data_IF_789464121630
#
_entry.id   IF_789464121630
#
_cell.length_a   1.000
_cell.length_b   1.000
_cell.length_c   1.000
_cell.angle_alpha   90.00
_cell.angle_beta   90.00
_cell.angle_gamma   90.00
#
_symmetry.space_group_name_H-M   'P 1'
#
loop_
_entity.id
_entity.type
_entity.pdbx_description
1 polymer ?
#
# COMPACT_ATOMS: atom_id res chain seq x y z
N UNK A 1 -31.66 -24.01 6.05
CA UNK A 1 -30.70 -24.82 5.33
C UNK A 1 -29.46 -24.30 5.99
N UNK A 2 -28.18 -24.26 5.74
CA UNK A 2 -26.90 -24.26 5.61
C UNK A 2 -26.82 -22.95 4.47
N UNK A 3 -26.23 -21.75 4.94
CA UNK A 3 -25.46 -20.57 3.70
C UNK A 3 -24.07 -21.02 3.55
N UNK A 4 -23.66 -22.03 3.66
CA UNK A 4 -22.28 -21.73 3.66
C UNK A 4 -22.18 -21.92 2.14
N UNK A 5 -20.56 -21.07 1.70
CA UNK A 5 -20.58 -21.57 0.15
C UNK A 5 -19.97 -22.76 -0.11
N UNK A 6 -20.81 -23.04 -1.61
CA UNK A 6 -20.37 -24.28 -1.78
C UNK A 6 -19.17 -24.57 -3.01
N UNK A 7 -18.44 -23.73 -2.92
CA UNK A 7 -16.65 -23.56 -3.39
C UNK A 7 -15.42 -23.64 -2.88
N UNK A 8 -14.59 -23.70 -3.26
CA UNK A 8 -13.06 -23.76 -2.65
C UNK A 8 -12.67 -22.72 -3.23
N UNK A 9 -11.44 -21.80 -2.44
CA UNK A 9 -10.78 -20.78 -2.88
C UNK A 9 -10.97 -19.64 -4.44
N UNK A 10 -11.85 -19.03 -4.31
CA UNK A 10 -11.75 -18.33 -5.33
C UNK A 10 -12.51 -18.90 -6.43
N UNK A 11 -13.43 -19.70 -6.88
CA UNK A 11 -14.40 -20.64 -7.39
C UNK A 11 -14.07 -21.73 -8.77
N UNK A 12 -12.80 -22.10 -8.57
CA UNK A 12 -13.05 -23.27 -9.47
C UNK A 12 -12.90 -24.65 -8.74
N UNK A 13 -12.80 -25.00 -7.64
CA UNK A 13 -13.77 -26.57 -6.94
C UNK A 13 -14.90 -26.48 -6.24
N UNK A 14 -15.96 -27.00 -7.12
CA UNK A 14 -17.40 -27.19 -5.97
C UNK A 14 -17.23 -28.46 -5.20
N UNK A 15 -18.22 -28.29 -3.97
CA UNK A 15 -18.04 -28.92 -2.71
C UNK A 15 -19.77 -29.57 -2.91
N UNK A 16 -20.47 -28.66 -3.55
CA UNK A 16 -22.29 -29.23 -3.49
C UNK A 16 -22.55 -30.72 -4.09
N UNK A 17 -22.91 -31.13 -3.59
CA UNK A 17 -23.56 -32.48 -3.91
C UNK A 17 -25.44 -32.46 -4.36
N UNK A 18 -25.69 -33.17 -5.57
CA UNK A 18 -27.17 -32.95 -5.99
C UNK A 18 -28.04 -33.95 -4.37
N UNK A 19 -29.17 -33.56 -4.28
CA UNK A 19 -30.12 -33.95 -3.27
C UNK A 19 -31.30 -34.44 -4.09
N UNK A 20 -31.76 -35.65 -3.71
CA UNK A 20 -33.09 -35.86 -4.34
C UNK A 20 -34.41 -35.25 -3.35
N UNK A 21 -34.92 -34.50 -3.79
CA UNK A 21 -36.40 -33.81 -3.02
C UNK A 21 -37.29 -35.60 -2.60
N UNK A 22 -38.00 -35.70 -4.03
CA UNK A 22 -38.39 -37.53 -4.02
C UNK A 22 -37.72 -38.27 -3.99
N UNK A 23 -37.40 -39.44 -3.89
CA UNK A 23 -37.25 -40.71 -3.33
C UNK A 23 -36.41 -41.25 -5.16
N UNK A 24 -34.68 -41.42 -5.04
CA UNK A 24 -34.68 -41.73 -6.03
C UNK A 24 -34.89 -43.33 -6.08
N UNK A 25 -34.77 -43.95 -5.79
CA UNK A 25 -35.38 -45.62 -5.79
C UNK A 25 -36.52 -46.26 -4.63
N UNK A 26 -36.78 -46.91 -5.14
CA UNK A 26 -38.35 -47.55 -4.22
C UNK A 26 -37.71 -47.36 -2.57
N UNK A 27 -36.53 -47.64 -2.00
CA UNK A 27 -35.97 -47.81 -0.65
C UNK A 27 -35.46 -46.62 -0.28
N UNK A 28 -35.26 -45.30 -0.80
CA UNK A 28 -34.58 -44.23 -0.65
C UNK A 28 -35.47 -43.14 0.43
N UNK A 29 -34.77 -42.27 0.98
CA UNK A 29 -35.49 -41.54 1.76
C UNK A 29 -36.92 -41.07 1.59
N UNK A 30 -38.07 -40.76 2.23
CA UNK A 30 -39.03 -40.43 1.76
C UNK A 30 -39.78 -41.16 0.92
N UNK A 31 -39.95 -42.60 1.40
CA UNK A 31 -40.44 -43.70 0.38
C UNK A 31 -41.80 -43.70 0.02
N UNK A 32 -43.02 -42.35 0.95
CA UNK A 32 -44.11 -42.55 0.86
C UNK A 32 -44.29 -41.55 -0.29
N UNK A 33 -43.28 -40.62 -0.40
CA UNK A 33 -43.68 -39.59 -2.07
C UNK A 33 -43.69 -40.16 -3.22
N UNK A 34 -44.39 -39.33 -4.27
CA UNK A 34 -44.80 -39.92 -5.29
C UNK A 34 -43.41 -39.63 -6.06
N UNK A 35 -43.07 -40.69 -6.92
CA UNK A 35 -41.43 -40.44 -7.82
C UNK A 35 -42.04 -39.82 -8.84
N UNK A 36 -41.23 -39.01 -9.20
CA UNK A 36 -41.51 -37.97 -10.50
C UNK A 36 -41.17 -39.05 -11.67
N UNK A 37 -41.54 -38.55 -12.98
CA UNK A 37 -41.09 -39.60 -14.37
C UNK A 37 -39.55 -38.70 -14.29
N UNK A 38 -39.36 -37.71 -14.53
CA UNK A 38 -37.81 -37.46 -14.23
C UNK A 38 -37.58 -37.20 -12.57
N UNK A 39 -36.56 -38.29 -12.52
CA UNK A 39 -36.17 -38.36 -10.96
C UNK A 39 -35.01 -37.82 -10.51
N UNK A 40 -33.96 -37.48 -12.28
CA UNK A 40 -32.76 -36.61 -11.88
C UNK A 40 -32.70 -35.07 -12.92
N UNK A 41 -34.31 -34.77 -13.20
CA UNK A 41 -34.77 -33.67 -13.52
C UNK A 41 -34.75 -32.77 -12.22
N UNK A 42 -34.75 -31.44 -12.78
CA UNK A 42 -34.67 -30.08 -12.13
C UNK A 42 -35.41 -29.78 -10.92
N UNK A 43 -36.47 -30.11 -11.49
CA UNK A 43 -37.73 -30.13 -9.93
C UNK A 43 -37.58 -30.94 -9.10
N UNK A 44 -36.64 -32.07 -9.36
CA UNK A 44 -36.81 -32.86 -7.85
C UNK A 44 -35.34 -32.72 -7.47
N UNK A 45 -34.17 -31.90 -8.45
CA UNK A 45 -32.97 -32.03 -7.38
C UNK A 45 -32.75 -30.91 -6.79
N UNK A 46 -32.27 -30.41 -5.69
CA UNK A 46 -31.35 -29.53 -5.05
C UNK A 46 -30.20 -30.00 -4.65
N UNK A 47 -29.49 -28.47 -5.04
CA UNK A 47 -27.70 -28.25 -4.33
C UNK A 47 -27.61 -28.36 -2.91
N UNK A 48 -26.78 -28.91 -2.07
CA UNK A 48 -26.64 -29.12 -0.93
C UNK A 48 -25.28 -28.97 -0.55
N UNK A 49 -24.60 -28.83 0.69
CA UNK A 49 -23.48 -28.94 1.06
C UNK A 49 -23.55 -30.74 1.68
N UNK A 50 -21.98 -31.18 1.48
CA UNK A 50 -22.13 -32.56 1.85
C UNK A 50 -22.76 -32.97 3.43
N UNK A 51 -22.86 -32.40 4.16
CA UNK A 51 -23.28 -32.11 5.65
C UNK A 51 -24.82 -31.92 5.79
N UNK A 52 -25.51 -31.17 4.94
CA UNK A 52 -26.94 -30.86 4.66
C UNK A 52 -27.62 -32.18 4.03
N UNK A 53 -26.57 -32.80 3.02
CA UNK A 53 -27.22 -34.08 2.37
C UNK A 53 -27.53 -35.12 2.79
N UNK A 54 -26.37 -35.00 3.81
CA UNK A 54 -26.77 -36.64 4.71
C UNK A 54 -27.58 -36.09 5.82
N UNK A 55 -27.93 -35.18 6.14
CA UNK A 55 -28.55 -34.80 7.43
C UNK A 55 -30.49 -34.91 6.64
N UNK A 56 -30.50 -34.73 5.78
CA UNK A 56 -31.98 -34.68 5.21
C UNK A 56 -32.07 -35.98 4.54
N UNK A 57 -31.42 -36.92 4.42
CA UNK A 57 -31.26 -38.49 3.96
C UNK A 57 -31.57 -39.46 5.21
N UNK A 58 -30.76 -38.64 6.51
CA UNK A 58 -30.84 -39.37 7.38
C UNK A 58 -32.13 -39.35 8.28
N UNK A 59 -32.93 -38.90 8.54
CA UNK A 59 -33.75 -37.86 8.94
C UNK A 59 -34.97 -37.57 8.17
N UNK A 60 -35.82 -38.34 7.49
CA UNK A 60 -37.07 -38.13 6.03
C UNK A 60 -37.99 -37.51 6.71
N UNK A 61 -38.41 -37.60 8.63
CA UNK A 61 -39.64 -37.25 9.05
C UNK A 61 -39.08 -35.70 9.03
N UNK A 62 -38.38 -35.47 9.82
CA UNK A 62 -37.65 -34.04 9.83
C UNK A 62 -37.72 -33.15 8.70
N UNK A 63 -37.14 -34.12 7.68
CA UNK A 63 -37.26 -33.09 6.24
C UNK A 63 -38.09 -33.47 5.09
N UNK A 64 -39.84 -33.55 5.21
CA UNK A 64 -40.76 -33.86 4.35
C UNK A 64 -40.50 -33.36 2.65
N UNK A 65 -41.07 -34.04 1.90
CA UNK A 65 -40.43 -33.80 0.19
C UNK A 65 -41.21 -31.94 0.81
N UNK A 66 -42.68 -31.67 0.83
CA UNK A 66 -43.37 -30.44 0.79
C UNK A 66 -41.84 -29.33 1.44
N UNK A 67 -41.27 -29.60 2.33
CA UNK A 67 -40.43 -28.55 3.11
C UNK A 67 -39.15 -28.44 2.15
N UNK A 68 -38.85 -29.63 1.93
CA UNK A 68 -37.69 -29.64 0.59
C UNK A 68 -37.86 -28.50 -0.59
N UNK A 69 -39.19 -28.99 -1.23
CA UNK A 69 -40.05 -27.93 -2.18
C UNK A 69 -39.61 -26.30 -2.07
N UNK A 70 -40.39 -26.17 -0.89
CA UNK A 70 -40.27 -25.09 0.18
C UNK A 70 -39.02 -24.00 -0.20
N UNK A 71 -37.85 -24.80 0.30
CA UNK A 71 -36.65 -24.37 0.84
C UNK A 71 -35.87 -24.21 -0.75
N UNK A 72 -36.00 -24.75 -1.73
CA UNK A 72 -35.81 -24.68 -3.17
C UNK A 72 -36.61 -23.69 -3.55
N UNK A 73 -37.71 -23.26 -3.61
CA UNK A 73 -38.43 -22.72 -3.90
C UNK A 73 -38.00 -21.10 -3.87
N UNK A 74 -38.35 -21.01 -2.42
CA UNK A 74 -37.40 -19.81 -1.47
C UNK A 74 -35.78 -19.63 -2.15
N UNK A 75 -35.15 -20.39 -2.54
CA UNK A 75 -33.86 -20.11 -2.74
C UNK A 75 -33.78 -19.67 -4.24
N UNK A 76 -34.45 -20.41 -5.03
CA UNK A 76 -34.64 -20.05 -6.92
C UNK A 76 -35.58 -18.79 -6.65
N UNK A 77 -36.07 -18.36 -5.49
CA UNK A 77 -37.21 -16.72 -5.92
C UNK A 77 -35.54 -15.95 -5.53
N UNK A 78 -35.27 -15.94 -4.33
CA UNK A 78 -33.74 -15.02 -4.29
C UNK A 78 -33.08 -14.92 -5.01
N UNK A 79 -32.76 -16.35 -6.15
CA UNK A 79 -31.35 -16.18 -7.23
C UNK A 79 -32.02 -15.20 -8.01
N UNK A 80 -33.44 -15.66 -8.47
CA UNK A 80 -34.28 -14.76 -9.19
C UNK A 80 -34.41 -13.09 -9.06
N UNK A 81 -34.22 -12.76 -7.86
CA UNK A 81 -33.93 -10.87 -7.54
C UNK A 81 -32.90 -10.87 -7.41
N UNK A 82 -31.49 -11.71 -7.05
CA UNK A 82 -30.71 -11.15 -6.89
C UNK A 82 -29.81 -10.75 -8.98
N UNK A 83 -30.37 -11.52 -9.75
CA UNK A 83 -30.14 -11.97 -10.95
C UNK A 83 -31.05 -10.82 -11.98
N UNK A 84 -32.34 -10.49 -10.96
CA UNK A 84 -33.09 -9.55 -11.85
C UNK A 84 -32.65 -8.01 -11.37
N UNK A 85 -32.56 -8.26 -10.23
CA UNK A 85 -31.56 -6.70 -9.62
C UNK A 85 -30.63 -6.22 -10.58
N UNK A 86 -30.94 -4.73 -11.24
CA UNK A 86 -29.93 -4.45 -12.52
C UNK A 86 -28.76 -4.39 -11.75
N UNK A 87 -27.79 -4.94 -12.27
CA UNK A 87 -26.08 -4.34 -12.50
C UNK A 87 -26.63 -3.02 -12.20
N UNK A 88 -25.45 -2.15 -11.06
CA UNK A 88 -25.47 -1.33 -11.34
C UNK A 88 -24.67 -0.69 -12.26
N UNK A 89 -25.53 -0.37 -13.46
CA UNK A 89 -24.92 0.07 -14.87
C UNK A 89 -24.51 1.54 -14.60
N UNK A 90 -23.27 1.94 -13.41
CA UNK A 90 -22.81 3.17 -14.07
C UNK A 90 -22.43 3.32 -15.22
N UNK A 91 -22.78 4.49 -15.92
CA UNK A 91 -22.75 4.95 -17.14
C UNK A 91 -21.32 4.55 -17.89
N UNK A 92 -20.93 3.70 -18.57
CA UNK A 92 -19.95 3.27 -19.43
C UNK A 92 -19.02 4.93 -19.73
N UNK A 93 -18.46 4.84 -19.09
CA UNK A 93 -17.24 6.25 -19.56
C UNK A 93 -17.42 7.11 -19.12
N UNK A 94 -17.89 6.97 -17.66
CA UNK A 94 -17.51 8.57 -16.76
C UNK A 94 -16.08 8.69 -16.58
N UNK A 95 -15.02 9.30 -16.88
CA UNK A 95 -13.56 9.43 -16.90
C UNK A 95 -13.73 9.21 -15.66
N UNK A 96 -12.64 8.32 -15.09
CA UNK A 96 -11.65 8.15 -13.49
C UNK A 96 -11.02 10.04 -13.38
N UNK A 97 -12.12 10.57 -12.40
CA UNK A 97 -11.67 11.83 -12.42
C UNK A 97 -10.19 12.01 -11.47
N UNK A 98 -9.78 13.31 -11.76
CA UNK A 98 -8.48 12.78 -10.94
C UNK A 98 -8.50 13.80 -9.17
N UNK A 99 -8.07 14.18 -8.92
CA UNK A 99 -7.93 14.39 -7.41
C UNK A 99 -8.90 16.11 -6.79
N UNK A 100 -9.24 16.48 -7.83
CA UNK A 100 -10.12 17.98 -7.46
C UNK A 100 -8.99 19.14 -7.03
N UNK A 101 -10.33 19.70 -6.14
CA UNK A 101 -9.79 20.66 -5.68
C UNK A 101 -9.56 20.62 -3.92
N UNK A 102 -10.31 19.78 -3.70
CA UNK A 102 -9.80 19.16 -2.13
C UNK A 102 -9.87 17.64 -1.92
N UNK A 103 -9.50 17.35 -0.84
CA UNK A 103 -9.55 15.69 -0.53
C UNK A 103 -10.14 16.17 0.73
N UNK A 104 -11.20 15.20 1.33
CA UNK A 104 -12.14 15.04 2.46
C UNK A 104 -11.81 13.63 2.95
N UNK A 105 -11.56 13.59 4.48
CA UNK A 105 -11.36 12.58 5.07
C UNK A 105 -11.90 12.47 6.64
N UNK A 106 -12.72 11.84 6.81
CA UNK A 106 -13.60 11.82 8.20
C UNK A 106 -13.79 13.51 8.79
N UNK A 107 -14.73 14.09 7.97
CA UNK A 107 -14.50 15.67 8.19
C UNK A 107 -13.52 16.57 7.81
N UNK A 108 -12.43 16.20 7.69
CA UNK A 108 -11.93 17.36 7.28
C UNK A 108 -11.15 17.41 5.72
N UNK A 109 -11.17 19.06 5.32
CA UNK A 109 -10.88 19.00 3.89
C UNK A 109 -9.56 19.50 3.82
N UNK A 110 -8.73 18.80 3.27
CA UNK A 110 -7.59 19.01 2.73
C UNK A 110 -7.47 20.00 0.94
N UNK A 111 -7.10 21.30 0.78
CA UNK A 111 -7.09 22.16 -0.22
C UNK A 111 -5.41 21.83 -1.04
N UNK A 112 -5.88 21.14 -2.55
CA UNK A 112 -5.17 21.20 -3.08
C UNK A 112 -4.63 22.52 -3.63
N UNK A 113 -3.26 22.56 -3.42
CA UNK A 113 -2.71 23.52 -3.83
C UNK A 113 -1.72 23.68 -5.36
N UNK A 114 -1.51 24.41 -6.76
CA UNK A 114 -0.93 23.75 -7.39
C UNK A 114 -1.63 22.67 -8.85
N UNK A 115 -0.98 22.74 -9.30
CA UNK A 115 -1.11 21.79 -10.10
C UNK A 115 -0.70 19.69 -9.76
N UNK A 116 -1.62 19.20 -9.19
CA UNK A 116 -1.32 18.07 -9.45
C UNK A 116 -0.68 17.34 -10.37
N UNK A 117 0.21 15.86 -9.45
CA UNK A 117 0.85 14.90 -10.47
C UNK A 117 0.04 13.81 -10.73
N UNK A 118 -0.86 13.28 -11.98
CA UNK A 118 -1.65 12.36 -11.93
C UNK A 118 -1.06 11.23 -13.27
N UNK A 119 -0.88 9.84 -12.63
CA UNK A 119 -0.31 8.89 -13.70
C UNK A 119 -1.63 7.83 -13.82
N UNK A 120 -2.09 7.62 -14.56
CA UNK A 120 -2.91 6.28 -15.45
C UNK A 120 -2.15 5.03 -14.95
N UNK A 121 -2.58 3.95 -14.13
CA UNK A 121 -1.86 2.76 -14.22
C UNK A 121 -1.77 2.29 -15.72
N UNK A 122 -1.09 1.16 -15.88
CA UNK A 122 -0.89 0.78 -17.14
C UNK A 122 -2.28 -0.43 -17.59
N UNK A 123 -2.93 -0.51 -16.65
CA UNK A 123 -4.20 -1.11 -17.41
C UNK A 123 -5.43 -0.10 -17.13
N UNK A 124 -5.17 0.79 -17.28
CA UNK A 124 -6.19 1.85 -16.94
C UNK A 124 -6.93 1.52 -16.08
N UNK A 125 -7.02 1.34 -14.97
CA UNK A 125 -7.79 0.60 -14.27
C UNK A 125 -7.80 1.52 -12.56
N UNK A 126 -6.78 2.21 -12.39
CA UNK A 126 -6.47 3.76 -11.52
C UNK A 126 -6.04 4.64 -11.64
N UNK A 127 -6.22 6.15 -11.16
CA UNK A 127 -5.47 6.81 -11.38
C UNK A 127 -4.94 7.17 -10.07
N UNK A 128 -3.59 7.58 -10.13
CA UNK A 128 -2.66 7.90 -9.09
C UNK A 128 -2.32 9.42 -8.78
N UNK A 129 -2.72 10.04 -8.15
CA UNK A 129 -2.80 11.19 -7.68
C UNK A 129 -1.69 11.46 -7.18
N UNK A 130 -0.51 12.45 -7.45
CA UNK A 130 0.38 13.10 -5.67
C UNK A 130 -0.10 15.32 -5.91
N UNK A 131 -0.24 15.51 -4.74
CA UNK A 131 -0.61 16.93 -4.68
C UNK A 131 -0.04 17.38 -3.24
N UNK A 132 0.23 18.69 -3.54
CA UNK A 132 0.69 19.29 -2.60
C UNK A 132 -1.27 19.83 -1.74
N UNK A 133 -1.41 20.16 -0.29
CA UNK A 133 -2.58 20.53 0.02
C UNK A 133 -2.40 21.34 1.29
N UNK A 134 -3.10 22.12 1.73
CA UNK A 134 -3.38 22.67 3.13
C UNK A 134 -4.21 21.75 3.73
N UNK A 135 -4.11 21.95 5.06
CA UNK A 135 -4.80 21.52 6.02
C UNK A 135 -5.42 22.35 6.30
N UNK A 136 -6.48 22.16 6.94
CA UNK A 136 -7.74 23.09 7.54
C UNK A 136 -7.09 24.57 8.53
N UNK A 137 -5.68 23.63 9.42
CA UNK A 137 -4.80 24.84 10.10
C UNK A 137 -3.83 25.47 9.88
N UNK A 138 -3.91 25.21 8.55
CA UNK A 138 -2.96 25.77 7.80
C UNK A 138 -1.29 25.25 7.33
N UNK A 139 -1.56 24.30 7.77
CA UNK A 139 -0.24 22.82 7.42
C UNK A 139 -0.19 22.73 6.38
N UNK A 140 1.15 23.01 5.69
CA UNK A 140 1.34 22.07 4.51
C UNK A 140 0.99 20.64 4.44
N UNK A 141 0.65 19.78 3.68
CA UNK A 141 0.69 18.47 3.58
C UNK A 141 0.94 17.83 2.39
N UNK A 142 1.09 16.68 2.06
CA UNK A 142 1.57 15.69 0.84
C UNK A 142 -0.06 15.16 0.37
N UNK A 143 -0.71 15.08 -0.37
CA UNK A 143 -1.44 14.05 -0.42
C UNK A 143 -1.62 12.68 -1.76
N UNK A 144 -1.31 11.30 -1.17
CA UNK A 144 -1.47 10.64 -2.31
C UNK A 144 -2.65 9.72 -2.35
N UNK A 145 -3.17 9.95 -3.79
CA UNK A 145 -4.23 9.44 -3.64
C UNK A 145 -4.46 8.12 -4.85
N UNK A 146 -5.14 7.24 -4.49
CA UNK A 146 -5.46 6.34 -5.72
C UNK A 146 -6.88 5.74 -5.73
N UNK A 147 -7.55 6.28 -6.90
CA UNK A 147 -9.11 6.10 -7.32
C UNK A 147 -8.61 5.36 -7.96
N UNK A 148 -9.54 4.30 -7.77
CA UNK A 148 -10.47 3.34 -9.04
C UNK A 148 -11.75 2.59 -8.71
N UNK A 149 -12.20 2.54 -9.16
CA UNK A 149 -13.82 1.88 -9.52
C UNK A 149 -13.93 0.28 -9.31
N UNK A 150 -13.24 -0.53 -10.59
CA UNK A 150 -12.61 -1.68 -10.79
C UNK A 150 -10.84 -2.07 -10.70
N UNK A 151 -10.80 -1.88 -9.05
CA UNK A 151 -9.20 -2.19 -9.33
C UNK A 151 -8.40 -3.53 -9.95
N UNK A 152 -7.47 -3.37 -11.22
CA UNK A 152 -6.87 -4.06 -11.69
C UNK A 152 -5.93 -4.91 -10.84
N UNK A 153 -4.95 -5.50 -11.32
CA UNK A 153 -3.65 -5.92 -10.41
C UNK A 153 -2.77 -4.83 -9.82
N UNK A 154 -2.33 -4.20 -10.58
CA UNK A 154 -1.46 -3.28 -10.20
C UNK A 154 -2.30 -1.90 -9.50
N UNK A 155 -3.25 -1.55 -9.59
CA UNK A 155 -4.22 -0.68 -8.78
C UNK A 155 -4.41 -1.32 -7.44
N UNK A 156 -4.55 -2.84 -6.78
CA UNK A 156 -4.47 -3.19 -5.84
C UNK A 156 -3.02 -3.61 -5.12
N UNK A 157 -2.43 -3.70 -5.87
CA UNK A 157 -0.90 -3.75 -5.66
C UNK A 157 -0.62 -2.32 -5.08
N UNK A 158 -0.94 -1.22 -5.95
CA UNK A 158 -0.38 0.02 -5.31
C UNK A 158 -0.76 0.64 -3.96
N UNK A 159 -2.67 0.14 -4.17
CA UNK A 159 -3.11 0.55 -2.91
C UNK A 159 -2.76 -0.71 -1.94
N UNK A 160 -2.45 -1.80 -1.94
CA UNK A 160 -1.79 -2.61 -1.05
C UNK A 160 -0.50 -1.76 -0.52
N UNK A 161 -0.07 -0.97 -1.15
CA UNK A 161 1.60 -0.29 -0.87
C UNK A 161 1.46 0.84 0.07
N UNK A 162 0.35 1.94 -0.55
CA UNK A 162 -0.10 2.61 0.30
C UNK A 162 -0.95 2.66 1.78
N UNK A 163 -1.74 1.29 2.08
CA UNK A 163 -1.94 1.19 3.40
C UNK A 163 -1.00 0.65 4.08
N UNK A 164 -0.54 0.13 3.54
CA UNK A 164 1.31 -0.52 4.47
C UNK A 164 1.87 0.62 5.16
N UNK A 165 2.13 1.63 4.21
CA UNK A 165 3.03 2.65 4.58
C UNK A 165 1.65 3.82 5.10
N UNK A 166 0.92 3.84 5.36
CA UNK A 166 -0.14 4.20 6.47
C UNK A 166 -0.15 3.76 7.75
N UNK A 167 -0.09 2.29 7.69
CA UNK A 167 0.01 1.27 8.89
C UNK A 167 1.33 1.57 9.76
N UNK A 168 2.30 1.59 8.70
CA UNK A 168 3.80 1.86 9.58
C UNK A 168 4.47 3.79 9.87
N UNK A 169 3.93 4.54 9.19
CA UNK A 169 3.22 6.00 9.81
C UNK A 169 2.74 6.11 10.94
N UNK A 170 1.70 5.43 10.86
CA UNK A 170 0.81 5.36 12.55
C UNK A 170 1.87 4.53 13.37
N UNK A 171 2.74 4.00 13.48
CA UNK A 171 3.80 4.06 14.95
C UNK A 171 4.41 4.93 15.27
N UNK A 172 4.37 6.53 14.28
CA UNK A 172 5.21 7.50 14.61
C UNK A 172 6.77 7.52 15.11
N UNK A 173 7.03 6.68 14.24
CA UNK A 173 8.73 6.69 14.28
C UNK A 173 9.52 8.12 14.16
N UNK A 174 10.70 8.16 14.97
CA UNK A 174 11.42 9.21 14.47
C UNK A 174 11.87 9.33 13.54
N UNK A 175 11.98 10.86 12.76
CA UNK A 175 12.69 10.96 11.83
C UNK A 175 11.83 10.61 10.30
N UNK A 176 10.28 10.16 10.67
CA UNK A 176 9.89 9.79 9.31
C UNK A 176 8.77 10.83 9.20
N UNK A 177 7.56 10.94 7.80
CA UNK A 177 6.86 11.68 7.33
C UNK A 177 5.72 11.70 8.83
N UNK A 178 4.93 12.63 9.73
CA UNK A 178 3.60 12.18 10.70
C UNK A 178 2.93 12.21 9.47
N UNK A 179 2.01 11.26 9.66
CA UNK A 179 0.84 11.12 9.24
C UNK A 179 -0.34 11.48 9.98
N UNK A 180 -0.87 12.37 8.77
CA UNK A 180 -2.06 13.77 8.90
C UNK A 180 -3.23 12.91 9.04
N UNK A 181 -3.34 11.82 8.04
CA UNK A 181 -4.83 11.28 7.55
C UNK A 181 -4.48 10.35 6.71
N UNK A 182 -5.30 9.39 6.93
CA UNK A 182 -5.78 7.86 5.86
C UNK A 182 -6.37 7.52 5.87
N UNK A 183 -7.48 7.26 4.35
CA UNK A 183 -8.52 6.59 4.36
C UNK A 183 -8.33 5.57 3.04
N UNK A 184 -8.93 4.63 3.31
CA UNK A 184 -8.94 3.26 2.41
C UNK A 184 -10.62 2.75 2.54
N UNK A 185 -10.90 2.70 1.31
CA UNK A 185 -12.36 2.57 0.88
C UNK A 185 -12.23 1.88 -0.56
N UNK A 186 -13.14 0.79 -0.87
CA UNK A 186 -12.66 0.15 -1.90
C UNK A 186 -12.41 0.88 -3.10
N UNK A 187 -12.93 2.37 -3.70
CA UNK A 187 -13.14 3.11 -5.05
C UNK A 187 -11.80 3.87 -4.28
N UNK A 188 -11.58 4.34 -3.26
CA UNK A 188 -9.93 5.08 -3.07
C UNK A 188 -9.15 4.71 -1.83
N UNK A 189 -7.78 4.50 -2.05
CA UNK A 189 -6.88 4.69 -1.05
C UNK A 189 -5.93 6.38 -1.05
N UNK A 190 -6.45 7.09 0.12
CA UNK A 190 -5.27 8.16 0.37
C UNK A 190 -4.77 8.18 1.84
N UNK A 191 -3.32 8.89 1.45
CA UNK A 191 -2.74 8.82 2.54
C UNK A 191 -2.02 10.65 2.46
N UNK A 192 -2.50 10.93 4.01
CA UNK A 192 -2.04 12.56 3.72
C UNK A 192 -0.65 12.49 4.62
N UNK A 193 0.75 13.15 5.08
CA UNK A 193 1.43 13.19 5.84
C UNK A 193 1.72 15.07 5.75
N UNK A 194 2.60 15.43 6.74
CA UNK A 194 2.66 16.39 6.90
C UNK A 194 4.35 16.94 6.43
N UNK A 195 4.14 18.30 5.12
CA UNK A 195 5.30 18.29 5.13
C UNK A 195 5.51 19.75 5.56
N UNK A 196 6.48 19.91 6.63
CA UNK A 196 7.59 20.63 6.65
C UNK A 196 8.08 21.82 6.04
N UNK A 197 8.09 21.44 4.77
CA UNK A 197 8.65 22.44 3.50
C UNK A 197 8.58 21.72 1.98
N UNK A 198 8.54 22.37 1.31
CA UNK A 198 8.18 21.67 -0.19
C UNK A 198 9.26 21.78 -1.14
N UNK A 199 10.47 22.25 -0.41
CA UNK A 199 12.25 22.19 -1.01
C UNK A 199 12.79 21.34 -1.26
N UNK A 200 13.00 20.50 -2.16
CA UNK A 200 13.80 19.09 -1.88
C UNK A 200 15.16 19.50 -1.22
N UNK A 201 16.07 18.51 -0.99
CA UNK A 201 17.84 18.81 -0.47
C UNK A 201 18.53 19.14 -1.68
N UNK A 202 17.59 18.47 -3.04
CA UNK A 202 18.44 18.61 -4.08
C UNK A 202 18.66 20.56 -4.89
N UNK A 203 17.49 20.73 -4.49
CA UNK A 203 16.94 22.43 -4.46
C UNK A 203 17.57 22.81 -3.80
N UNK A 204 17.30 22.60 -2.10
CA UNK A 204 17.98 23.95 -1.21
C UNK A 204 19.47 24.13 -1.35
N UNK A 205 20.56 22.80 -1.84
CA UNK A 205 21.61 23.16 -1.98
C UNK A 205 21.65 23.91 -3.65
N UNK A 206 21.24 23.42 -4.38
CA UNK A 206 21.47 24.08 -5.44
C UNK A 206 22.33 25.42 -5.91
N UNK A 207 23.67 24.82 -6.66
CA UNK A 207 24.80 25.79 -6.90
C UNK A 207 25.11 26.10 -5.96
N UNK A 208 24.81 26.11 -4.50
CA UNK A 208 25.44 26.24 -3.18
C UNK A 208 26.27 25.07 -1.93
N UNK A 209 25.88 23.98 -2.48
CA UNK A 209 25.95 22.80 -1.67
C UNK A 209 27.65 22.59 -1.00
N UNK A 210 28.59 23.49 -2.05
CA UNK A 210 29.97 23.01 -1.94
C UNK A 210 30.32 24.29 -0.98
N UNK A 211 29.58 25.46 -0.66
CA UNK A 211 30.33 26.13 0.20
C UNK A 211 30.23 26.19 1.38
N UNK A 212 31.60 26.44 2.70
CA UNK A 212 31.75 25.81 3.73
C UNK A 212 30.41 26.00 4.78
N UNK A 213 29.86 27.24 4.48
CA UNK A 213 28.75 27.01 4.99
C UNK A 213 27.26 26.06 4.88
N UNK A 214 27.72 26.00 3.75
CA UNK A 214 26.49 25.03 2.88
C UNK A 214 26.73 23.31 3.98
N UNK A 215 27.87 23.05 3.90
CA UNK A 215 28.10 22.00 4.18
C UNK A 215 27.90 21.68 5.53
N UNK A 216 28.32 22.69 6.13
CA UNK A 216 28.01 22.99 7.97
C UNK A 216 26.72 22.76 7.91
N UNK A 217 25.85 23.56 7.40
CA UNK A 217 24.18 23.63 7.43
C UNK A 217 24.31 21.81 7.00
N UNK A 218 24.74 21.61 5.89
CA UNK A 218 23.96 20.01 5.30
C UNK A 218 24.68 18.93 6.47
N UNK A 219 25.54 18.99 7.74
CA UNK A 219 26.35 17.93 8.08
C UNK A 219 25.73 17.89 9.47
N UNK A 220 24.77 19.24 9.98
CA UNK A 220 23.78 19.31 10.99
C UNK A 220 22.44 19.02 10.61
N UNK A 221 21.95 19.18 8.88
CA UNK A 221 20.83 19.09 8.85
C UNK A 221 20.20 17.49 8.42
N UNK A 222 21.35 16.74 8.63
CA UNK A 222 20.82 14.92 8.00
C UNK A 222 20.60 14.20 9.13
N UNK A 223 20.27 14.92 10.15
CA UNK A 223 20.20 14.69 11.54
C UNK A 223 18.97 13.68 11.66
N UNK A 224 18.07 14.35 11.12
CA UNK A 224 16.37 13.76 10.71
C UNK A 224 16.20 12.57 9.83
N UNK A 225 16.84 12.84 8.52
CA UNK A 225 16.96 11.68 7.91
C UNK A 225 18.01 10.39 8.42
N UNK A 226 18.74 10.53 9.27
CA UNK A 226 18.87 9.40 10.19
C UNK A 226 18.97 9.00 11.05
N UNK A 227 17.87 9.77 11.63
CA UNK A 227 16.96 9.33 12.74
C UNK A 227 15.60 8.56 11.70
N UNK A 228 15.37 8.57 10.67
CA UNK A 228 14.13 8.02 10.44
C UNK A 228 14.85 6.83 9.76
N UNK A 229 16.09 6.67 9.02
CA UNK A 229 16.22 5.65 8.61
C UNK A 229 16.99 4.72 9.60
N UNK A 230 17.42 5.00 10.68
CA UNK A 230 17.52 4.34 11.78
C UNK A 230 16.78 3.28 12.39
N UNK A 231 15.61 4.49 12.71
CA UNK A 231 13.95 3.78 13.22
C UNK A 231 13.20 2.79 12.61
N UNK A 232 13.70 2.83 11.07
CA UNK A 232 13.33 1.60 10.22
C UNK A 232 14.70 0.56 10.17
N UNK A 233 15.97 0.66 10.24
CA UNK A 233 16.69 -0.46 10.38
C UNK A 233 16.79 -1.11 11.88
N UNK A 234 15.91 -0.36 13.04
CA UNK A 234 15.98 -0.87 14.19
C UNK A 234 14.73 -2.22 14.18
N UNK A 235 13.93 -2.02 12.70
CA UNK A 235 12.81 -3.00 12.72
C UNK A 235 13.65 -3.82 11.38
N UNK A 236 14.86 -4.07 11.06
CA UNK A 236 14.66 -4.81 10.13
C UNK A 236 14.70 -4.35 8.72
N UNK A 237 14.03 -3.24 8.81
CA UNK A 237 13.57 -2.76 7.49
C UNK A 237 14.22 -1.58 6.63
N UNK A 238 14.31 -1.62 5.19
CA UNK A 238 15.22 -0.42 4.57
C UNK A 238 14.51 0.53 4.42
N UNK A 239 14.76 1.94 4.19
CA UNK A 239 14.19 2.36 3.17
C UNK A 239 14.39 1.97 1.40
N UNK A 240 15.22 1.78 0.70
CA UNK A 240 15.18 1.58 -0.46
C UNK A 240 14.87 1.84 -1.52
N UNK A 241 14.64 3.52 -1.52
CA UNK A 241 13.91 4.05 -2.68
C UNK A 241 14.82 5.22 -2.26
N UNK A 242 16.17 5.85 -2.05
CA UNK A 242 16.21 7.10 -1.76
C UNK A 242 17.33 7.33 -2.47
N UNK A 243 16.44 8.94 -2.93
CA UNK A 243 17.10 9.53 -4.74
C UNK A 243 16.75 11.25 -3.62
N UNK A 244 17.49 11.93 -4.94
CA UNK A 244 17.50 13.43 -4.87
C UNK A 244 15.92 14.24 -4.37
N UNK A 245 15.37 13.44 -4.80
CA UNK A 245 13.55 13.56 -4.01
C UNK A 245 12.58 12.88 -3.16
N UNK A 246 13.56 12.05 -2.70
CA UNK A 246 13.08 11.32 -1.67
C UNK A 246 13.40 12.14 -0.08
N UNK A 247 14.32 13.29 0.04
CA UNK A 247 14.61 14.01 0.93
C UNK A 247 14.34 15.56 0.79
N UNK A 248 13.19 15.98 1.50
CA UNK A 248 13.28 17.17 2.02
C UNK A 248 13.76 18.26 2.66
N UNK A 249 13.69 19.86 2.85
CA UNK A 249 14.91 20.15 2.98
C UNK A 249 14.01 21.84 3.90
N UNK A 250 14.07 21.80 5.14
CA UNK A 250 13.40 23.30 5.36
C UNK A 250 14.20 24.42 4.82
N UNK A 251 13.44 25.68 5.35
CA UNK A 251 15.00 26.85 5.43
C UNK A 251 15.74 26.69 6.46
N UNK A 252 15.85 26.49 7.09
CA UNK A 252 17.22 26.18 8.16
C UNK A 252 17.97 25.06 7.60
N UNK A 253 17.66 24.54 6.84
CA UNK A 253 18.66 23.08 6.15
C UNK A 253 18.09 22.04 6.55
N UNK A 254 17.75 22.04 7.87
CA UNK A 254 17.00 20.73 8.48
C UNK A 254 16.48 19.68 7.53
N UNK A 255 16.83 18.45 7.04
CA UNK A 255 16.71 17.35 6.46
C UNK A 255 15.58 16.23 6.76
N UNK A 256 14.57 16.01 6.16
CA UNK A 256 13.67 14.66 6.16
C UNK A 256 13.55 13.88 5.00
N UNK A 257 12.69 12.63 5.48
CA UNK A 257 12.45 11.59 4.66
C UNK A 257 10.80 12.28 4.24
N UNK A 258 10.54 12.24 3.14
CA UNK A 258 9.76 12.81 2.19
C UNK A 258 8.45 11.37 2.92
N UNK A 259 8.69 10.02 2.45
CA UNK A 259 7.98 9.11 2.48
C UNK A 259 9.07 7.61 2.83
N UNK A 260 8.24 6.58 2.96
CA UNK A 260 9.27 5.74 4.16
C UNK A 260 9.89 4.49 2.50
N UNK A 261 9.54 5.06 1.46
CA UNK A 261 10.45 4.43 0.08
C UNK A 261 9.32 2.86 0.12
N UNK A 262 10.57 2.23 0.27
CA UNK A 262 9.48 0.68 0.01
C UNK A 262 9.66 -0.48 1.05
N UNK A 263 9.81 0.45 2.72
CA UNK A 263 10.12 0.24 4.04
C UNK A 263 9.15 -0.32 4.43
N UNK A 264 7.74 -0.27 4.03
CA UNK A 264 6.25 -0.83 4.12
C UNK A 264 6.02 -1.87 3.42
N UNK A 265 6.38 -2.50 1.67
CA UNK A 265 5.98 -3.07 1.19
C UNK A 265 7.25 -4.02 0.45
N UNK A 266 8.44 -3.86 0.95
CA UNK A 266 9.56 -4.86 0.68
C UNK A 266 9.39 -5.61 1.97
N UNK A 267 9.32 -7.06 1.51
CA UNK A 267 9.67 -8.27 2.79
C UNK A 267 11.43 -7.50 3.43
N UNK A 268 11.06 -7.97 5.07
CA UNK A 268 12.50 -7.76 6.04
C UNK A 268 13.55 -8.56 5.48
N UNK A 269 13.21 -10.01 4.89
CA UNK A 269 14.35 -10.58 3.55
C UNK A 269 15.10 -10.08 2.54
N UNK A 270 14.65 -9.12 2.11
CA UNK A 270 15.02 -7.99 0.97
C UNK A 270 15.72 -6.80 1.38
N UNK A 271 15.39 -6.76 2.67
CA UNK A 271 15.67 -4.83 2.90
C UNK A 271 17.08 -4.94 3.25
N UNK A 272 17.89 -4.00 2.86
CA UNK A 272 19.23 -4.09 3.32
C UNK A 272 19.82 -2.53 3.39
N UNK A 273 19.65 -2.33 4.87
CA UNK A 273 20.07 -1.15 5.28
C UNK A 273 21.43 -0.49 4.87
N UNK A 274 22.28 -1.62 4.58
CA UNK A 274 23.67 -0.87 4.11
C UNK A 274 23.71 -0.29 2.53
N UNK A 275 22.60 -0.31 2.19
CA UNK A 275 22.25 -0.02 1.00
C UNK A 275 21.32 1.17 1.02
N UNK A 276 20.60 1.89 2.17
CA UNK A 276 20.65 2.74 2.60
C UNK A 276 21.46 4.10 3.10
N UNK A 277 22.27 3.22 3.72
CA UNK A 277 23.97 4.11 4.27
C UNK A 277 24.30 4.29 2.92
N UNK A 278 24.71 3.73 1.62
CA UNK A 278 25.62 3.93 0.72
C UNK A 278 24.57 5.09 -0.07
N UNK A 279 23.33 5.24 -0.40
CA UNK A 279 22.55 6.11 -0.80
C UNK A 279 22.42 7.31 -0.40
N UNK A 280 22.39 7.15 0.79
CA UNK A 280 22.79 8.24 1.82
C UNK A 280 23.62 9.05 1.33
N UNK A 281 25.28 8.80 1.56
CA UNK A 281 26.37 9.10 1.10
C UNK A 281 26.82 9.25 -0.12
N UNK A 282 26.10 8.99 -1.14
CA UNK A 282 26.04 9.61 -2.49
C UNK A 282 25.48 10.52 -2.74
N UNK A 283 24.18 10.99 -2.27
CA UNK A 283 23.34 12.42 -2.40
C UNK A 283 24.21 12.77 -2.06
N UNK A 284 24.53 12.46 -0.34
CA UNK A 284 25.41 14.28 0.13
C UNK A 284 26.75 14.57 -0.39
N UNK A 285 27.37 12.98 -0.81
CA UNK A 285 28.59 13.51 -1.64
C UNK A 285 28.61 14.16 -2.85
N UNK A 286 27.44 14.03 -3.62
CA UNK A 286 27.36 14.39 -4.99
C UNK A 286 26.54 16.64 -4.42
N UNK A 287 26.28 16.14 -3.38
CA UNK A 287 25.68 17.46 -2.87
C UNK A 287 26.98 18.51 -2.60
N UNK A 288 28.03 18.03 -1.88
CA UNK A 288 29.10 18.66 -1.42
C UNK A 288 30.42 18.79 -1.87
N UNK A 289 30.20 18.39 -3.44
CA UNK A 289 31.54 18.22 -4.43
C UNK A 289 30.93 18.40 -5.88
N UNK A 290 29.75 18.64 -6.14
CA UNK A 290 28.69 18.72 -6.93
C UNK A 290 29.38 17.54 -8.62
N UNK A 291 29.34 16.44 -7.70
CA UNK A 291 29.93 15.08 -8.63
C UNK A 291 29.30 13.89 -8.28
N UNK A 292 29.39 12.49 -8.46
CA UNK A 292 29.25 11.36 -8.05
C UNK A 292 30.48 10.92 -7.42
N UNK A 293 30.69 10.02 -6.42
CA UNK A 293 31.87 9.43 -5.63
C UNK A 293 32.74 8.98 -6.53
N UNK A 294 33.61 9.28 -6.60
CA UNK A 294 35.05 8.71 -7.39
C UNK A 294 35.95 7.55 -6.69
N UNK A 295 35.99 6.34 -7.10
CA UNK A 295 36.59 5.35 -6.16
C UNK A 295 37.69 6.22 -5.32
N UNK A 296 38.64 5.95 -4.50
CA UNK A 296 39.50 6.42 -3.81
C UNK A 296 39.79 7.35 -3.78
N UNK A 297 38.71 8.85 -4.36
CA UNK A 297 39.10 10.15 -4.54
C UNK A 297 38.15 10.49 -3.34
N UNK A 298 38.59 10.91 -1.85
CA UNK A 298 38.39 11.89 -0.72
C UNK A 298 37.57 13.37 -1.25
N UNK A 299 36.13 13.29 -0.61
CA UNK A 299 35.18 14.87 -0.99
C UNK A 299 36.20 15.64 -0.79
N UNK A 300 37.03 15.79 0.88
CA UNK A 300 38.13 16.70 0.64
C UNK A 300 38.94 17.16 0.12
N UNK A 301 39.24 16.46 -0.97
CA UNK A 301 40.27 16.58 -2.47
C UNK A 301 39.42 17.65 -3.29
N UNK A 302 38.43 16.85 -3.15
CA UNK A 302 37.34 17.76 -4.50
C UNK A 302 36.55 18.81 -3.71
N UNK A 303 36.46 18.96 -2.52
CA UNK A 303 36.14 20.52 -1.93
C UNK A 303 36.46 20.48 -0.71
N UNK A 304 37.73 21.42 -0.48
CA UNK A 304 38.14 21.63 0.66
C UNK A 304 37.62 22.67 1.69
N UNK A 305 36.17 22.58 1.27
CA UNK A 305 35.34 23.22 2.37
C UNK A 305 34.80 22.09 3.30
N UNK A 306 34.82 20.61 2.44
CA UNK A 306 34.46 19.45 3.71
C UNK A 306 35.93 19.01 4.43
N UNK A 307 34.97 19.24 5.60
CA UNK A 307 35.98 18.92 6.91
C UNK A 307 36.71 17.10 6.61
N UNK A 308 37.84 16.80 7.39
CA UNK A 308 38.10 15.62 6.88
C UNK A 308 37.72 14.16 7.57
N UNK A 309 36.87 14.82 8.83
CA UNK A 309 36.17 13.49 9.51
C UNK A 309 34.91 13.69 8.89
N UNK A 310 34.00 14.18 7.93
CA UNK A 310 32.76 14.60 7.00
C UNK A 310 33.67 13.05 5.87
N UNK A 311 34.63 13.50 5.41
CA UNK A 311 34.48 13.18 4.27
C UNK A 311 35.02 11.61 4.38
N UNK A 312 36.28 11.52 5.38
CA UNK A 312 36.28 10.44 5.83
C UNK A 312 34.90 9.20 6.35
N UNK A 313 34.13 9.79 7.03
CA UNK A 313 32.23 9.57 7.24
C UNK A 313 31.73 8.50 5.82
N UNK A 314 32.19 9.94 4.79
CA UNK A 314 31.53 9.10 3.33
C UNK A 314 32.02 8.38 2.56
N UNK A 315 33.33 8.00 2.91
CA UNK A 315 34.30 6.87 2.38
C UNK A 315 33.92 6.29 3.00
N UNK A 316 33.91 5.61 3.93
CA UNK A 316 33.67 4.80 4.68
C UNK A 316 32.29 4.23 4.42
N UNK A 317 30.91 4.85 4.19
CA UNK A 317 29.55 5.06 4.05
C UNK A 317 29.57 4.13 2.66
N UNK A 318 30.69 4.82 1.70
CA UNK A 318 30.70 4.35 -0.18
C UNK A 318 31.52 3.19 0.28
N UNK A 319 31.46 2.08 1.06
CA UNK A 319 33.07 1.12 0.91
C UNK A 319 31.93 -0.20 0.35
N UNK A 320 32.77 -0.54 -0.54
CA UNK A 320 32.13 -1.45 -1.75
C UNK A 320 31.49 -2.94 -0.72
N UNK A 321 31.96 -3.10 0.48
CA UNK A 321 31.45 -4.31 1.60
C UNK A 321 30.46 -3.75 1.87
N UNK A 322 29.37 -4.43 2.07
CA UNK A 322 28.51 -3.52 2.74
C UNK A 322 28.52 -3.93 4.59
N UNK A 323 29.11 -4.48 4.76
CA UNK A 323 29.61 -4.51 6.17
C UNK A 323 30.34 -3.87 6.91
N UNK A 324 31.18 -3.20 5.99
CA UNK A 324 31.97 -2.09 6.53
C UNK A 324 31.92 -0.96 6.13
N UNK A 325 30.59 -0.52 5.91
CA UNK A 325 29.75 0.80 5.73
C UNK A 325 29.29 1.65 6.76
N UNK A 326 29.00 0.71 8.19
CA UNK A 326 28.84 1.22 9.52
C UNK A 326 27.01 1.75 9.41
N UNK A 327 27.18 1.94 10.73
CA UNK A 327 25.29 2.46 10.87
C UNK A 327 25.02 3.86 10.27
N UNK A 328 23.84 3.68 9.77
CA UNK A 328 23.25 4.94 9.64
C UNK A 328 23.59 6.13 10.69
N UNK A 329 23.26 5.65 12.46
CA UNK A 329 23.54 6.95 12.91
C UNK A 329 25.11 6.98 13.29
N UNK A 330 25.84 6.02 13.09
CA UNK A 330 27.17 6.72 13.34
C UNK A 330 27.57 7.68 11.85
N UNK A 331 27.13 7.28 11.11
CA UNK A 331 27.01 8.24 9.79
C UNK A 331 26.89 9.87 9.95
N UNK A 332 25.48 9.68 10.20
CA UNK A 332 24.93 11.17 10.98
C UNK A 332 25.61 11.57 11.96
N UNK A 333 26.32 10.50 12.74
CA UNK A 333 27.15 11.59 14.07
C UNK A 333 28.82 12.20 13.67
N UNK A 334 28.76 11.27 12.77
CA UNK A 334 30.32 11.75 12.11
C UNK A 334 30.29 12.91 11.37
N UNK A 335 28.82 13.17 10.33
CA UNK A 335 29.04 14.03 9.58
C UNK A 335 28.77 15.99 10.35
N UNK A 336 28.29 15.93 11.81
CA UNK A 336 28.28 16.91 12.11
C UNK A 336 29.21 17.64 12.80
N UNK A 337 29.64 18.99 12.34
CA UNK A 337 30.32 19.99 12.47
C UNK A 337 31.23 20.25 13.96
#
# INVERSE_FOLDING_TARGET
>A
MCVRPLDIEGGTQHIGEMGHIAPHSPRGPRQEAARPADVDGFDNLMLLCPSCHRTIDKEPGLWPEQQLRAIKAEHEGWVVVERARPEREEPPGAELAGIGEAVEIGGTAFQIVGAPEEDRTADATAIVSRAFALAPEGGGVWVRRIASRRPGPEALERRARLAAEAGLLAEALPGLPRLVAASMTPETAVLVTAVPSFTTMAGFYDGRGREAEAVRVLGAGVAGVCAGLAALHARGLAHGALDRDSIMADRAGALFLRDTGRASWDRADRADPAEDVRRLAELLHLTVTGRPPVPLVSAAVLNPAVPEAFARALGRALSPGPAERGGVAELGAALRP
#
